data_IF_237621590119
#
_entry.id   IF_237621590119
#
_cell.length_a   1.000
_cell.length_b   1.000
_cell.length_c   1.000
_cell.angle_alpha   90.00
_cell.angle_beta   90.00
_cell.angle_gamma   90.00
#
_symmetry.space_group_name_H-M   'P 1'
#
loop_
_entity.id
_entity.type
_entity.pdbx_description
1 polymer ?
#
# COMPACT_ATOMS: atom_id res chain seq x y z
N UNK A 1 4.97 24.72 -9.07
CA UNK A 1 4.62 23.14 -9.45
C UNK A 1 3.17 22.97 -8.71
N UNK A 2 2.75 22.25 -9.34
CA UNK A 2 0.60 22.75 -8.49
C UNK A 2 1.22 20.83 -8.26
N UNK A 3 0.89 20.97 -6.65
CA UNK A 3 0.50 20.11 -5.84
C UNK A 3 -0.39 19.13 -5.75
N UNK A 4 -1.00 18.37 -5.66
CA UNK A 4 -1.94 17.30 -5.72
C UNK A 4 -2.00 16.29 -4.40
N UNK A 5 -3.77 16.62 -4.35
CA UNK A 5 -3.73 15.60 -2.63
C UNK A 5 -3.67 14.21 -2.55
N UNK A 6 -3.14 13.72 -1.61
CA UNK A 6 -3.09 12.30 -1.58
C UNK A 6 -3.41 11.73 -0.18
N UNK A 7 -3.98 10.77 -0.43
CA UNK A 7 -4.62 10.25 0.89
C UNK A 7 -3.66 8.94 1.31
N UNK A 8 -2.70 9.39 2.02
CA UNK A 8 -1.72 8.25 2.74
C UNK A 8 -2.31 7.45 3.72
N UNK A 9 -2.09 6.21 4.15
CA UNK A 9 -2.59 5.11 4.62
C UNK A 9 -1.30 4.24 5.05
N UNK A 10 -0.42 4.80 5.86
CA UNK A 10 0.86 4.11 5.32
C UNK A 10 0.75 2.60 5.92
N UNK A 11 0.98 1.76 5.16
CA UNK A 11 0.87 0.32 5.63
C UNK A 11 1.89 -0.42 6.65
N UNK A 12 2.80 0.14 6.79
CA UNK A 12 3.91 -0.46 7.73
C UNK A 12 3.95 0.42 9.30
N UNK A 13 3.40 1.31 9.56
CA UNK A 13 3.14 1.87 10.83
C UNK A 13 2.02 2.90 11.05
N UNK A 14 0.64 2.41 10.14
CA UNK A 14 -0.51 3.19 10.54
C UNK A 14 -0.71 4.58 10.83
N UNK A 15 0.53 5.16 10.26
CA UNK A 15 0.10 6.44 10.18
C UNK A 15 -0.59 7.21 8.88
N UNK A 16 -1.81 7.76 9.09
CA UNK A 16 -2.51 8.32 8.25
C UNK A 16 -3.25 9.71 8.50
N UNK A 17 -2.59 10.50 7.20
CA UNK A 17 -2.89 11.71 7.25
C UNK A 17 -3.18 11.97 5.15
N UNK A 18 -3.78 13.25 5.00
CA UNK A 18 -3.79 13.92 3.63
C UNK A 18 -3.14 14.46 3.83
N UNK A 19 -1.68 14.42 2.83
CA UNK A 19 -0.42 14.62 2.37
C UNK A 19 -0.53 15.70 0.69
N UNK A 20 0.39 16.26 0.27
CA UNK A 20 0.59 16.99 -0.95
C UNK A 20 1.72 16.51 -1.60
N UNK A 21 1.30 15.97 -2.87
CA UNK A 21 3.08 15.59 -3.57
C UNK A 21 2.76 16.35 -4.97
N UNK A 22 3.81 15.96 -5.74
CA UNK A 22 3.93 16.24 -6.79
C UNK A 22 3.11 15.38 -7.95
N UNK A 23 2.51 15.54 -9.12
CA UNK A 23 1.68 14.68 -9.90
C UNK A 23 2.52 13.45 -10.83
N UNK A 24 3.92 14.14 -11.16
CA UNK A 24 4.19 12.85 -12.22
C UNK A 24 5.07 11.94 -10.80
N UNK A 25 5.02 11.67 -9.54
CA UNK A 25 5.81 11.12 -8.34
C UNK A 25 4.51 9.77 -8.59
N UNK A 26 5.32 8.10 -8.26
CA UNK A 26 4.98 7.15 -8.06
C UNK A 26 5.18 6.63 -7.23
N UNK A 27 5.43 7.43 -5.88
CA UNK A 27 5.62 6.59 -4.43
C UNK A 27 5.66 8.09 -3.97
N UNK A 28 5.36 7.80 -2.38
CA UNK A 28 5.87 8.69 -1.25
C UNK A 28 6.27 8.32 -0.39
N UNK A 29 7.52 8.83 0.52
CA UNK A 29 7.51 8.27 1.86
C UNK A 29 6.89 8.66 3.16
N UNK A 30 6.53 7.64 4.02
CA UNK A 30 5.42 7.64 5.04
C UNK A 30 6.41 8.81 5.49
N UNK A 31 6.13 9.94 6.62
CA UNK A 31 6.55 10.78 7.15
C UNK A 31 6.97 10.30 8.45
N UNK A 32 6.44 9.22 9.33
CA UNK A 32 6.76 9.02 10.13
C UNK A 32 7.87 7.60 10.32
N UNK A 33 7.56 6.56 9.37
CA UNK A 33 8.11 5.36 9.15
C UNK A 33 9.84 5.18 8.00
N UNK A 34 9.44 6.47 7.24
CA UNK A 34 10.57 6.78 5.72
C UNK A 34 10.26 5.83 4.98
N UNK A 35 9.24 4.59 5.05
CA UNK A 35 9.40 3.61 4.11
C UNK A 35 8.01 3.87 2.71
N UNK A 36 8.58 3.79 1.54
CA UNK A 36 8.00 4.43 0.19
C UNK A 36 6.36 3.14 0.35
N UNK A 37 5.86 4.48 -0.05
CA UNK A 37 4.12 3.52 -0.16
C UNK A 37 3.56 4.31 -1.90
N UNK A 38 3.20 3.00 -2.48
CA UNK A 38 2.90 3.49 -4.10
C UNK A 38 1.70 4.49 -3.52
N UNK A 39 1.73 5.36 -4.90
CA UNK A 39 0.76 5.94 -5.44
C UNK A 39 0.20 5.57 -6.69
N UNK A 40 -1.87 5.16 -5.72
CA UNK A 40 -2.35 4.98 -7.17
C UNK A 40 -3.25 5.71 -7.37
N UNK A 41 -3.50 6.27 -8.46
CA UNK A 41 -4.58 6.87 -8.87
C UNK A 41 -6.07 7.08 -8.38
N UNK A 42 -6.78 8.06 -7.60
CA UNK A 42 -7.62 8.69 -6.93
C UNK A 42 -9.01 7.31 -7.73
N UNK A 43 -9.31 7.28 -9.37
CA UNK A 43 -10.45 6.95 -9.79
C UNK A 43 -9.75 6.35 -10.61
N UNK A 44 -8.23 5.45 -10.29
CA UNK A 44 -7.99 4.74 -11.60
C UNK A 44 -7.23 5.09 -12.74
N UNK A 45 -7.62 6.72 -12.92
CA UNK A 45 -7.35 7.16 -13.92
C UNK A 45 -6.09 8.11 -13.31
N UNK A 46 -5.31 8.65 -14.41
CA UNK A 46 -4.27 9.33 -14.69
C UNK A 46 -5.11 10.69 -14.91
N UNK A 47 -4.57 11.68 -14.47
CA UNK A 47 -5.39 13.23 -14.05
C UNK A 47 -6.82 13.33 -13.69
N UNK A 48 -7.34 12.68 -13.38
CA UNK A 48 -8.60 12.74 -12.76
C UNK A 48 -8.38 12.88 -11.04
N UNK A 49 -9.24 14.01 -10.35
CA UNK A 49 -9.60 14.09 -9.28
C UNK A 49 -10.89 12.71 -8.56
N UNK A 50 -10.95 12.60 -7.71
CA UNK A 50 -12.24 11.78 -7.15
C UNK A 50 -12.92 13.07 -6.53
N UNK A 51 -14.47 12.77 -6.04
CA UNK A 51 -15.41 13.59 -5.65
C UNK A 51 -14.94 14.33 -4.15
N UNK A 52 -13.83 13.51 -3.59
CA UNK A 52 -13.33 15.04 -2.21
C UNK A 52 -11.78 15.65 -2.73
N UNK A 53 -11.67 15.42 -4.24
CA UNK A 53 -10.34 16.19 -4.65
C UNK A 53 -9.20 15.26 -4.05
N UNK A 54 -9.34 13.94 -4.17
CA UNK A 54 -7.42 13.13 -4.16
C UNK A 54 -6.99 13.03 -5.80
N UNK A 55 -6.22 12.86 -5.76
CA UNK A 55 -5.41 12.61 -7.08
C UNK A 55 -4.60 11.15 -6.92
N UNK A 56 -4.33 11.24 -5.32
CA UNK A 56 -3.82 9.51 -5.07
C UNK A 56 -4.79 9.08 -3.68
N UNK A 57 -4.81 7.30 -4.15
CA UNK A 57 -4.57 6.95 -2.83
C UNK A 57 -3.13 6.01 -2.73
N UNK A 58 -2.83 6.19 -1.55
CA UNK A 58 -1.63 5.69 -0.62
C UNK A 58 -1.39 4.47 0.32
N UNK A 59 -1.68 3.47 0.26
CA UNK A 59 -2.48 2.25 0.91
C UNK A 59 -1.27 1.23 0.81
N UNK A 60 -0.89 0.63 -0.74
CA UNK A 60 0.03 -0.13 -0.57
C UNK A 60 1.22 0.05 -0.45
N UNK A 61 2.23 -1.06 -0.06
CA UNK A 61 3.49 -1.25 -0.42
C UNK A 61 4.19 -0.84 -1.72
N UNK A 62 5.44 0.71 -1.96
CA UNK A 62 5.90 0.32 -3.26
C UNK A 62 6.85 -0.75 -3.53
N UNK A 63 6.41 -1.19 -4.79
CA UNK A 63 7.37 -2.27 -5.19
C UNK A 63 7.03 -3.67 -4.29
N UNK A 64 6.15 -3.96 -4.03
CA UNK A 64 5.45 -5.11 -3.18
C UNK A 64 5.89 -6.15 -4.53
N UNK A 65 5.94 -6.88 -5.71
CA UNK A 65 6.65 -7.41 -6.32
C UNK A 65 8.23 -8.40 -5.95
N UNK A 66 9.12 -6.94 -5.52
CA UNK A 66 10.44 -7.30 -5.09
C UNK A 66 10.01 -7.22 -3.09
N UNK A 67 9.43 -7.50 -2.66
CA UNK A 67 8.70 -7.92 -1.35
C UNK A 67 8.76 -8.84 -1.03
N UNK A 68 7.83 -9.16 -2.10
CA UNK A 68 7.10 -10.87 -2.28
C UNK A 68 8.42 -11.78 -2.95
N UNK A 69 9.34 -11.45 -3.79
CA UNK A 69 10.38 -12.21 -4.28
C UNK A 69 11.32 -12.40 -3.06
N UNK A 70 11.84 -11.60 -2.29
CA UNK A 70 12.30 -11.58 -0.42
C UNK A 70 11.88 -12.63 -0.07
N UNK A 71 10.45 -12.68 0.48
CA UNK A 71 10.00 -13.87 0.99
C UNK A 71 9.65 -15.47 0.68
N UNK A 72 9.92 -15.60 -0.67
CA UNK A 72 9.91 -15.99 -1.57
C UNK A 72 10.42 -17.60 -1.10
N UNK A 73 11.49 -17.38 -0.34
CA UNK A 73 12.04 -19.00 -0.27
C UNK A 73 11.75 -18.95 2.02
N UNK A 74 11.01 -17.69 1.97
CA UNK A 74 10.81 -18.23 3.70
C UNK A 74 9.48 -19.26 3.70
N UNK A 75 8.35 -18.95 2.70
CA UNK A 75 7.59 -19.46 2.44
C UNK A 75 7.30 -20.91 1.36
N UNK A 76 8.38 -20.87 0.66
CA UNK A 76 8.05 -21.32 -0.68
C UNK A 76 8.56 -23.20 -0.10
N UNK A 77 9.02 -23.29 1.06
CA UNK A 77 9.27 -24.58 1.66
C UNK A 77 8.06 -25.12 2.61
N UNK A 78 7.31 -24.19 2.33
CA UNK A 78 5.59 -24.99 2.86
C UNK A 78 4.88 -25.59 1.50
N UNK A 79 4.56 -27.39 2.42
CA UNK A 79 3.83 -27.63 1.29
C UNK A 79 2.35 -26.66 0.72
N UNK A 80 1.81 -26.67 0.05
CA UNK A 80 0.45 -25.57 -0.95
C UNK A 80 -0.46 -26.31 -0.07
N UNK A 81 -0.64 -27.91 0.58
CA UNK A 81 -1.23 -28.52 1.27
C UNK A 81 -1.25 -28.64 3.27
N UNK A 82 -0.82 -27.50 3.91
CA UNK A 82 -0.85 -27.86 5.68
C UNK A 82 -2.08 -28.36 5.75
N UNK A 83 -2.27 -29.35 6.27
CA UNK A 83 -4.07 -29.64 6.62
C UNK A 83 -4.17 -28.74 8.04
N UNK A 84 -4.22 -27.67 7.87
CA UNK A 84 -4.77 -26.78 9.30
C UNK A 84 -6.21 -27.52 9.68
N UNK A 85 -6.55 -27.85 10.95
CA UNK A 85 -7.67 -28.13 11.70
C UNK A 85 -8.25 -27.13 12.14
N UNK A 86 -9.21 -26.38 12.28
CA UNK A 86 -9.54 -25.41 12.42
C UNK A 86 -11.00 -25.91 14.25
N UNK A 87 -10.18 -25.55 14.77
CA UNK A 87 -10.54 -26.17 16.16
C UNK A 87 -11.96 -25.06 16.21
N UNK A 88 -12.58 -25.57 16.18
CA UNK A 88 -14.00 -24.99 16.51
C UNK A 88 -14.29 -25.55 18.19
N UNK A 89 -14.46 -23.75 19.04
CA UNK A 89 -14.87 -24.04 20.23
C UNK A 89 -16.03 -24.97 20.26
N UNK A 90 -15.68 -26.02 20.89
CA UNK A 90 -16.78 -26.49 21.58
C UNK A 90 -17.11 -26.17 23.01
N UNK A 91 -18.27 -26.03 23.10
CA UNK A 91 -19.63 -26.44 24.29
C UNK A 91 -18.76 -27.17 25.77
#
# INVERSE_FOLDING_TARGET
MNRVKVDLQCPYCGFCKILKTAPYKKAISCPTCKQPVFLSWATGIEGELDEYGYYFYAYEPFNIRRINKEFEDVFGGLPSNIPYKIKTRGE
#
